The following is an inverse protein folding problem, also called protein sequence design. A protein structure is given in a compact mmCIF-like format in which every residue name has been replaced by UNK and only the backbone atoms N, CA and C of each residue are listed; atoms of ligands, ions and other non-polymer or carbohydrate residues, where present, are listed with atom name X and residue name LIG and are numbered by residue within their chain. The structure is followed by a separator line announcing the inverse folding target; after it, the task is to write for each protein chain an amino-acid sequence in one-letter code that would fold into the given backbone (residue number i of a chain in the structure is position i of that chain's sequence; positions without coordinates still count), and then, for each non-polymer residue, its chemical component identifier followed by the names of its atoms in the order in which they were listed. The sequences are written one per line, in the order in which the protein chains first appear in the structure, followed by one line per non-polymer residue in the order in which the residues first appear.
data_IF_799672467610
#
_entry.id   IF_799672467610
#
_cell.length_a   1.000
_cell.length_b   1.000
_cell.length_c   1.000
_cell.angle_alpha   90.00
_cell.angle_beta   90.00
_cell.angle_gamma   90.00
#
_symmetry.space_group_name_H-M   'P 1'
#
loop_
_entity.id
_entity.type
_entity.pdbx_description
1 polymer ?
#
# COMPACT_ATOMS: atom_id res chain seq x y z
N UNK A 1 -2.84 6.55 -3.76
CA UNK A 1 -2.23 6.62 -5.99
C UNK A 1 -3.50 6.54 -6.89
N UNK A 2 -3.94 7.84 -7.66
CA UNK A 2 -4.89 7.24 -8.78
C UNK A 2 -4.99 6.34 -9.76
N UNK A 3 -5.44 5.45 -9.91
CA UNK A 3 -5.75 4.83 -10.70
C UNK A 3 -6.05 4.68 -12.25
N UNK A 4 -6.25 4.00 -13.23
CA UNK A 4 -6.36 4.48 -14.50
C UNK A 4 -8.09 4.82 -15.10
N UNK A 5 -8.40 5.96 -15.66
CA UNK A 5 -9.35 6.50 -15.89
C UNK A 5 -9.97 6.13 -17.08
N UNK A 6 -10.80 5.33 -17.53
CA UNK A 6 -11.64 4.39 -18.33
C UNK A 6 -12.56 5.23 -18.59
N UNK A 7 -12.85 6.72 -18.70
CA UNK A 7 -13.92 7.37 -18.68
C UNK A 7 -13.71 8.49 -19.50
N UNK A 8 -14.48 9.18 -20.01
CA UNK A 8 -15.01 11.06 -20.79
C UNK A 8 -14.47 11.39 -20.10
N UNK A 9 -14.36 11.78 -19.02
CA UNK A 9 -14.70 12.84 -17.69
C UNK A 9 -13.01 12.73 -17.45
N UNK A 10 -12.49 14.35 -17.01
CA UNK A 10 -11.47 14.46 -16.44
C UNK A 10 -11.50 14.73 -15.46
N UNK A 11 -10.65 13.68 -14.65
CA UNK A 11 -10.09 13.64 -13.13
C UNK A 11 -9.24 14.66 -13.11
N UNK A 12 -9.85 15.67 -11.87
CA UNK A 12 -8.76 16.41 -11.16
C UNK A 12 -8.07 15.54 -9.72
N UNK A 13 -7.06 15.56 -9.81
CA UNK A 13 -6.21 15.31 -8.85
C UNK A 13 -5.55 16.47 -8.04
N UNK A 14 -5.41 16.08 -6.47
CA UNK A 14 -4.48 17.64 -5.78
C UNK A 14 -3.15 16.14 -5.01
N UNK A 15 -2.06 16.53 -6.44
CA UNK A 15 -1.26 15.43 -5.27
C UNK A 15 -0.64 16.80 -4.61
N UNK A 16 -0.86 16.17 -3.08
CA UNK A 16 -0.18 16.57 -1.94
C UNK A 16 1.06 15.65 -1.89
N UNK A 17 2.37 17.19 -1.96
CA UNK A 17 3.69 16.64 -1.30
C UNK A 17 3.79 16.31 -0.05
N UNK A 18 3.20 15.16 0.11
CA UNK A 18 3.49 14.68 1.63
C UNK A 18 5.31 14.36 1.82
N UNK A 19 5.69 15.56 2.44
CA UNK A 19 6.98 15.42 2.55
C UNK A 19 6.80 14.63 4.50
N UNK A 20 7.72 13.26 3.98
CA UNK A 20 7.85 12.44 5.02
C UNK A 20 9.49 13.36 6.18
N UNK A 21 9.00 13.68 7.14
CA UNK A 21 9.47 14.41 8.13
C UNK A 21 10.99 13.84 8.55
N UNK A 22 11.42 12.40 8.25
CA UNK A 22 12.01 11.65 8.16
C UNK A 22 12.53 10.53 7.33
N UNK A 23 12.86 11.41 6.24
CA UNK A 23 13.13 10.76 4.87
C UNK A 23 14.72 10.90 5.01
N UNK A 24 15.45 11.85 5.32
CA UNK A 24 17.23 11.43 5.69
C UNK A 24 17.39 10.86 6.78
N UNK A 25 16.72 10.21 7.62
CA UNK A 25 16.79 8.98 8.24
C UNK A 25 17.02 7.45 7.93
N UNK A 26 15.59 7.86 6.72
CA UNK A 26 15.31 6.41 6.05
C UNK A 26 16.19 6.52 5.20
N UNK A 27 16.40 7.53 4.55
CA UNK A 27 17.82 7.13 3.43
C UNK A 27 19.25 6.67 4.13
N UNK A 28 18.99 6.97 5.06
CA UNK A 28 20.39 6.27 5.76
C UNK A 28 20.61 4.93 6.30
N UNK A 29 19.45 4.50 6.26
CA UNK A 29 19.22 2.33 6.71
C UNK A 29 20.12 1.56 5.96
N UNK A 30 20.47 0.79 6.22
CA UNK A 30 21.65 -0.20 5.28
C UNK A 30 19.81 -0.73 4.79
N UNK A 31 20.25 -1.92 3.72
CA UNK A 31 19.37 -2.67 2.97
C UNK A 31 18.86 -3.51 4.36
N UNK A 32 17.35 -3.46 4.35
CA UNK A 32 16.64 -4.72 5.44
C UNK A 32 16.29 -5.78 4.56
N UNK A 33 16.42 -6.98 5.08
CA UNK A 33 15.66 -8.22 4.94
C UNK A 33 14.17 -7.91 4.88
N UNK A 34 13.77 -7.60 5.44
CA UNK A 34 12.21 -7.10 5.89
C UNK A 34 12.02 -5.76 5.45
N UNK A 35 11.58 -5.08 4.18
CA UNK A 35 11.20 -4.43 3.86
C UNK A 35 9.82 -4.34 4.26
N UNK A 36 8.86 -4.64 5.20
CA UNK A 36 7.60 -3.99 5.90
C UNK A 36 8.34 -3.98 7.09
N UNK A 37 8.84 -3.90 7.66
CA UNK A 37 9.46 -3.85 9.21
C UNK A 37 8.81 -2.64 9.45
N UNK A 38 8.89 -1.28 9.27
CA UNK A 38 8.60 -0.12 9.02
C UNK A 38 6.40 0.29 9.39
N UNK A 39 6.28 -0.96 8.80
CA UNK A 39 4.60 -0.96 9.30
C UNK A 39 4.18 -1.67 10.65
N UNK A 40 3.21 -1.35 11.18
CA UNK A 40 2.26 -1.58 11.96
C UNK A 40 2.63 -3.16 12.35
N UNK A 41 2.41 -3.90 14.19
CA UNK A 41 2.64 -5.24 14.01
C UNK A 41 1.50 -6.00 13.73
N UNK A 42 0.69 -5.08 13.27
CA UNK A 42 -0.59 -5.64 13.24
C UNK A 42 -0.66 -6.23 11.37
N UNK A 43 0.00 -5.38 10.76
CA UNK A 43 0.26 -5.88 9.35
C UNK A 43 1.55 -6.82 9.04
N UNK A 44 2.85 -6.44 9.87
CA UNK A 44 3.52 -7.45 10.01
C UNK A 44 2.92 -8.96 10.26
N UNK A 45 2.26 -9.21 11.12
CA UNK A 45 1.83 -10.43 11.37
C UNK A 45 0.47 -10.78 10.96
N UNK A 46 -0.12 -10.43 9.67
CA UNK A 46 -0.94 -10.04 9.00
C UNK A 46 0.04 -11.76 7.91
N UNK A 47 -1.55 -12.78 7.99
CA UNK A 47 -0.97 -13.86 6.94
C UNK A 47 -1.16 -13.02 5.45
N UNK A 48 -0.13 -13.73 4.86
CA UNK A 48 0.53 -12.72 2.91
C UNK A 48 -0.42 -13.73 2.27
N UNK A 49 -1.81 -14.36 2.67
CA UNK A 49 -2.95 -14.65 1.70
C UNK A 49 -4.01 -14.88 2.84
N UNK A 50 -5.26 -14.53 2.27
CA UNK A 50 -6.36 -14.24 2.59
C UNK A 50 -6.97 -15.58 2.45
N UNK A 51 -8.34 -15.71 3.02
CA UNK A 51 -9.30 -17.22 3.44
C UNK A 51 -9.98 -16.84 1.75
N UNK A 52 -10.44 -18.49 2.02
CA UNK A 52 -11.40 -18.44 0.46
C UNK A 52 -12.39 -17.91 0.70
N UNK A 53 -12.88 -17.72 1.57
CA UNK A 53 -14.15 -17.34 2.16
C UNK A 53 -14.25 -15.64 2.17
N UNK A 54 -13.28 -15.17 2.40
CA UNK A 54 -13.11 -13.53 1.87
C UNK A 54 -12.78 -13.04 0.61
N UNK A 55 -12.24 -14.18 -0.25
CA UNK A 55 -12.33 -13.96 -1.21
C UNK A 55 -13.44 -14.27 -2.20
N UNK A 56 -14.05 -14.94 -1.73
CA UNK A 56 -15.38 -15.26 -2.25
C UNK A 56 -16.23 -14.23 -1.93
N UNK A 57 -16.42 -13.69 -0.70
CA UNK A 57 -16.93 -12.36 0.07
C UNK A 57 -16.58 -10.87 -0.70
N UNK A 58 -15.65 -10.93 -1.32
CA UNK A 58 -14.98 -9.86 -2.19
C UNK A 58 -15.17 -10.06 -3.70
N UNK A 59 -16.16 -11.13 -3.89
CA UNK A 59 -15.63 -11.52 -5.76
C UNK A 59 -14.46 -11.57 -6.01
N UNK A 60 -13.24 -11.76 -5.62
CA UNK A 60 -11.69 -12.25 -6.15
C UNK A 60 -11.73 -13.54 -6.87
N UNK A 61 -12.01 -14.83 -6.33
CA UNK A 61 -12.67 -15.82 -6.52
C UNK A 61 -13.54 -16.25 -6.80
N UNK A 62 -14.39 -17.44 -7.75
CA UNK A 62 -15.74 -17.87 -8.15
C UNK A 62 -16.26 -18.96 -6.66
#
# INVERSE_FOLDING_TARGET
MAGHNYSNKMRLAVLGDFIKKDLDENRAKPPQDNMWQDWSEDLNTAPETYSDEMARSQKLID
#
